data_IF_263744254760
#
_entry.id   IF_263744254760
#
_cell.length_a   1.000
_cell.length_b   1.000
_cell.length_c   1.000
_cell.angle_alpha   90.00
_cell.angle_beta   90.00
_cell.angle_gamma   90.00
#
_symmetry.space_group_name_H-M   'P 1'
#
loop_
_entity.id
_entity.type
_entity.pdbx_description
1 polymer ?
#
# COMPACT_ATOMS: atom_id res chain seq x y z
N UNK A 1 17.91 14.29 8.52
CA UNK A 1 16.91 14.82 9.41
C UNK A 1 16.09 14.27 10.33
N UNK A 2 15.58 12.73 10.32
CA UNK A 2 14.44 12.36 10.71
C UNK A 2 15.60 11.92 12.64
N UNK A 3 16.40 11.72 12.61
CA UNK A 3 17.46 11.09 13.59
C UNK A 3 17.80 12.85 14.55
N UNK A 4 18.21 13.46 13.91
CA UNK A 4 18.22 15.36 14.29
C UNK A 4 17.19 15.29 14.66
N UNK A 5 15.80 15.98 14.30
CA UNK A 5 14.69 15.95 15.08
C UNK A 5 14.39 15.14 15.89
N UNK A 6 14.73 14.13 16.19
CA UNK A 6 14.79 13.62 17.32
C UNK A 6 13.37 12.02 17.28
N UNK A 7 12.89 12.27 15.86
CA UNK A 7 12.36 10.91 15.50
C UNK A 7 12.99 9.81 15.73
N UNK A 8 14.08 9.08 15.72
CA UNK A 8 14.80 8.48 16.04
C UNK A 8 15.96 8.38 17.09
N UNK A 9 15.48 7.58 17.71
CA UNK A 9 16.88 7.59 19.15
C UNK A 9 18.18 7.70 18.97
N UNK A 10 18.92 8.47 19.31
CA UNK A 10 20.22 8.75 19.24
C UNK A 10 20.97 7.02 19.38
N UNK A 11 21.89 6.77 18.80
CA UNK A 11 22.75 5.51 19.28
C UNK A 11 22.01 4.20 19.11
N UNK A 12 20.63 4.73 18.41
CA UNK A 12 19.84 2.76 18.15
C UNK A 12 20.69 2.41 17.25
N UNK A 13 20.46 1.19 16.99
CA UNK A 13 21.50 0.21 15.84
C UNK A 13 19.95 -0.34 15.10
N UNK A 14 20.34 -0.11 13.82
CA UNK A 14 19.76 -0.74 12.51
C UNK A 14 20.07 -2.10 11.92
N UNK A 15 19.31 -3.02 12.15
CA UNK A 15 19.86 -4.40 12.15
C UNK A 15 20.83 -4.89 12.79
N UNK A 16 21.61 -4.39 13.96
CA UNK A 16 22.72 -4.60 14.73
C UNK A 16 23.60 -4.48 14.40
N UNK A 17 23.73 -3.64 13.02
CA UNK A 17 25.16 -3.44 12.46
C UNK A 17 25.49 -1.68 12.09
N UNK A 18 24.42 -0.82 12.67
CA UNK A 18 24.76 0.59 12.23
C UNK A 18 24.49 1.39 13.50
N UNK A 19 25.26 1.74 14.36
CA UNK A 19 24.35 2.66 15.14
C UNK A 19 24.22 4.27 14.80
N UNK A 20 22.93 4.66 14.60
CA UNK A 20 22.62 6.03 14.00
C UNK A 20 23.51 7.10 15.37
N UNK A 21 23.82 8.13 15.11
CA UNK A 21 24.85 8.99 15.51
C UNK A 21 24.36 10.82 14.96
N UNK A 22 23.57 10.81 16.04
CA UNK A 22 22.79 12.22 15.85
C UNK A 22 23.87 13.59 15.55
N UNK A 23 24.91 13.55 16.34
CA UNK A 23 25.92 14.68 16.11
C UNK A 23 26.53 14.07 14.65
N UNK A 24 26.56 13.64 13.73
CA UNK A 24 27.15 13.38 12.64
C UNK A 24 26.22 13.31 11.91
N UNK A 25 24.66 13.35 12.16
CA UNK A 25 23.22 13.92 11.56
C UNK A 25 23.40 15.39 11.33
N UNK A 26 23.62 16.28 12.41
CA UNK A 26 24.03 17.46 12.89
C UNK A 26 25.07 18.12 11.73
N UNK A 27 25.62 17.77 11.77
CA UNK A 27 26.89 17.79 11.04
C UNK A 27 26.53 18.06 9.73
N UNK A 28 26.38 17.14 9.09
CA UNK A 28 25.64 17.09 7.82
C UNK A 28 25.03 17.87 7.38
N UNK A 29 23.84 18.13 8.04
CA UNK A 29 22.62 18.71 7.86
C UNK A 29 23.24 20.31 8.00
N UNK A 30 24.32 21.01 8.52
CA UNK A 30 24.31 22.52 9.16
C UNK A 30 25.79 22.29 7.25
N UNK A 31 26.44 21.45 7.56
CA UNK A 31 26.89 21.69 5.90
C UNK A 31 26.07 21.54 4.53
N UNK A 32 25.02 21.19 4.25
CA UNK A 32 24.49 21.60 3.45
C UNK A 32 23.51 22.85 3.65
N UNK A 33 23.41 23.20 5.00
CA UNK A 33 22.07 24.49 5.22
C UNK A 33 23.54 25.88 4.58
N UNK A 34 24.92 25.28 5.29
CA UNK A 34 26.07 26.65 5.10
C UNK A 34 26.12 27.01 3.40
N UNK A 35 25.71 26.01 2.58
CA UNK A 35 25.43 26.17 1.06
C UNK A 35 24.22 27.52 0.77
N UNK A 36 22.97 27.22 1.52
CA UNK A 36 22.02 27.95 1.68
C UNK A 36 21.67 29.09 1.98
N UNK A 37 22.52 29.33 3.33
CA UNK A 37 22.57 30.63 4.60
C UNK A 37 20.94 29.78 5.51
N UNK A 38 20.68 28.29 5.62
CA UNK A 38 20.40 27.81 6.85
C UNK A 38 21.19 27.20 7.55
N UNK A 39 20.30 27.37 9.01
CA UNK A 39 20.56 26.66 10.01
C UNK A 39 21.00 24.67 10.19
N UNK A 40 21.27 24.32 10.88
CA UNK A 40 21.02 23.05 10.72
C UNK A 40 19.45 22.36 11.30
N UNK A 41 18.54 23.13 11.81
CA UNK A 41 17.37 22.87 12.07
C UNK A 41 16.58 23.41 10.68
N UNK A 42 16.78 24.52 10.34
CA UNK A 42 16.22 25.30 9.14
C UNK A 42 16.07 23.57 8.07
N UNK A 43 17.44 23.49 7.86
CA UNK A 43 17.77 22.52 6.46
C UNK A 43 17.22 21.05 7.07
N UNK A 44 17.38 20.56 8.63
CA UNK A 44 16.24 19.18 8.77
C UNK A 44 14.55 19.51 8.70
N UNK A 45 14.24 20.43 8.81
CA UNK A 45 12.80 21.17 8.66
C UNK A 45 12.38 20.95 6.86
N UNK A 46 13.16 21.91 6.54
CA UNK A 46 13.45 21.75 4.89
C UNK A 46 13.30 20.27 4.21
N UNK A 47 14.51 19.50 4.89
CA UNK A 47 14.44 18.17 3.93
C UNK A 47 13.24 17.51 4.23
N UNK A 48 12.83 17.28 5.41
CA UNK A 48 11.18 16.50 5.59
C UNK A 48 10.39 17.11 5.10
N UNK A 49 10.09 18.95 4.49
CA UNK A 49 9.47 18.95 3.93
C UNK A 49 9.41 18.70 2.50
N UNK A 50 10.78 19.04 1.90
CA UNK A 50 10.97 18.23 0.25
C UNK A 50 10.42 16.71 0.32
N UNK A 51 10.92 15.87 1.02
CA UNK A 51 10.33 14.91 1.27
C UNK A 51 8.82 14.42 1.26
N UNK A 52 8.20 15.31 2.13
CA UNK A 52 6.77 15.18 2.23
C UNK A 52 6.20 15.68 0.86
N UNK A 53 6.63 16.42 0.34
CA UNK A 53 5.35 16.94 -0.57
C UNK A 53 6.22 16.26 -1.99
N UNK A 54 7.08 15.45 -2.10
CA UNK A 54 7.47 14.38 -3.09
C UNK A 54 6.39 13.35 -2.95
N UNK A 55 6.56 12.91 -1.52
CA UNK A 55 5.64 11.84 -1.27
C UNK A 55 3.80 12.14 -1.96
N UNK A 56 3.69 13.42 -1.47
CA UNK A 56 1.83 14.12 -1.68
C UNK A 56 1.83 13.94 -3.02
N UNK A 57 3.16 14.24 -3.91
CA UNK A 57 3.01 14.56 -5.59
C UNK A 57 2.33 13.03 -5.87
N UNK A 58 2.92 11.83 -5.85
CA UNK A 58 3.01 10.38 -5.97
C UNK A 58 1.56 10.41 -5.43
N UNK A 59 1.01 10.23 -4.43
CA UNK A 59 -0.22 10.09 -3.62
C UNK A 59 -1.58 10.75 -4.76
N UNK A 60 -1.07 11.73 -5.52
CA UNK A 60 -2.21 12.61 -6.45
C UNK A 60 -2.21 11.66 -7.07
N UNK A 61 -0.87 11.22 -8.03
CA UNK A 61 -1.26 10.47 -9.05
C UNK A 61 -1.93 9.48 -9.07
N UNK A 62 -2.12 8.69 -7.92
CA UNK A 62 -2.62 7.51 -7.75
C UNK A 62 -4.20 7.55 -7.23
N UNK A 63 -3.92 8.59 -7.12
CA UNK A 63 -6.03 9.31 -6.61
C UNK A 63 -6.40 10.23 -7.18
N UNK A 64 -5.91 11.67 -7.06
CA UNK A 64 -7.15 12.33 -7.29
C UNK A 64 -6.91 12.60 -9.21
N UNK A 65 -5.73 12.08 -9.57
CA UNK A 65 -5.79 12.17 -11.19
C UNK A 65 -6.43 10.97 -12.03
N UNK A 66 -7.00 9.96 -11.12
CA UNK A 66 -7.62 8.95 -11.58
C UNK A 66 -9.57 9.31 -10.67
N UNK A 67 -9.58 10.41 -10.43
CA UNK A 67 -11.26 11.10 -9.92
C UNK A 67 -11.35 10.50 -9.07
N UNK A 68 -10.14 10.25 -7.89
CA UNK A 68 -10.68 9.62 -6.78
C UNK A 68 -10.13 11.12 -5.74
N UNK A 69 -10.95 11.33 -4.35
CA UNK A 69 -11.11 12.09 -3.38
C UNK A 69 -10.34 11.55 -2.41
N UNK A 70 -8.83 11.79 -2.13
CA UNK A 70 -8.48 11.50 -0.72
C UNK A 70 -8.70 11.14 0.27
N UNK A 71 -9.82 12.51 0.65
CA UNK A 71 -11.15 12.20 1.75
C UNK A 71 -11.76 11.52 2.07
N UNK A 72 -11.79 10.10 1.03
CA UNK A 72 -13.07 9.51 1.34
C UNK A 72 -12.11 7.86 1.72
N UNK A 73 -10.86 8.29 1.80
CA UNK A 73 -10.26 7.16 2.15
C UNK A 73 -9.26 7.45 4.07
N UNK A 74 -8.82 6.39 4.00
CA UNK A 74 -7.57 6.47 5.29
C UNK A 74 -6.47 5.68 4.39
N UNK A 75 -5.02 6.61 4.86
CA UNK A 75 -4.00 6.26 4.66
C UNK A 75 -3.41 5.25 5.24
N UNK A 76 -2.95 3.82 4.58
CA UNK A 76 -2.39 3.20 5.27
C UNK A 76 -0.76 3.19 5.15
N UNK A 77 0.04 3.03 6.13
CA UNK A 77 1.14 3.46 6.28
C UNK A 77 2.13 2.65 7.11
N UNK A 78 2.95 1.64 5.79
CA UNK A 78 3.92 0.76 5.83
C UNK A 78 5.35 1.02 5.28
N UNK A 79 6.33 -0.13 5.53
CA UNK A 79 8.22 0.27 5.63
C UNK A 79 8.17 0.95 6.47
N UNK A 80 9.16 0.97 6.92
CA UNK A 80 10.25 1.38 8.05
C UNK A 80 10.02 2.65 8.44
N UNK A 81 10.22 3.63 7.38
CA UNK A 81 9.78 5.09 7.32
C UNK A 81 8.62 5.75 7.24
N UNK A 82 7.60 5.12 6.80
CA UNK A 82 6.31 5.23 6.47
C UNK A 82 5.50 6.04 7.31
N UNK A 83 5.14 5.42 8.78
CA UNK A 83 5.01 6.20 9.95
C UNK A 83 5.13 7.17 10.01
N UNK A 84 6.74 7.89 9.84
CA UNK A 84 7.31 8.88 10.80
C UNK A 84 6.24 10.12 9.47
N UNK A 85 6.10 9.92 8.31
CA UNK A 85 5.70 11.02 7.71
C UNK A 85 4.00 11.14 7.19
N UNK A 86 3.54 9.64 7.43
CA UNK A 86 1.99 9.45 7.51
C UNK A 86 1.13 10.66 8.13
N UNK A 87 1.30 11.25 9.17
CA UNK A 87 0.32 12.17 9.93
C UNK A 87 0.62 13.32 8.95
N UNK A 88 1.80 13.69 8.82
CA UNK A 88 1.92 14.86 7.84
C UNK A 88 1.58 14.81 6.76
N UNK A 89 1.98 13.71 5.78
CA UNK A 89 0.98 13.16 4.58
C UNK A 89 -0.59 13.41 4.79
N UNK A 90 -1.31 12.89 5.13
CA UNK A 90 -2.59 12.98 5.47
C UNK A 90 -3.10 13.97 5.37
N UNK A 91 -2.73 15.58 6.44
CA UNK A 91 -3.26 16.33 6.87
C UNK A 91 -2.96 16.83 5.19
N UNK A 92 -1.82 16.91 4.44
CA UNK A 92 -1.83 17.60 3.03
C UNK A 92 -2.64 17.02 1.56
N UNK A 93 -3.10 16.44 2.26
CA UNK A 93 -4.37 14.97 1.36
C UNK A 93 -6.14 15.36 1.99
N UNK A 94 -5.97 15.83 3.00
CA UNK A 94 -7.18 16.03 3.74
C UNK A 94 -8.04 15.00 4.38
N UNK A 95 -6.81 13.98 4.50
CA UNK A 95 -7.03 12.83 5.15
C UNK A 95 -7.08 12.78 6.74
N UNK A 96 -8.62 12.04 6.97
CA UNK A 96 -8.56 12.03 8.63
C UNK A 96 -7.77 10.67 9.60
N UNK A 97 -7.64 9.19 9.05
CA UNK A 97 -7.34 8.71 9.10
C UNK A 97 -6.23 7.71 8.41
N UNK A 98 -5.44 7.54 9.51
CA UNK A 98 -4.18 6.75 9.27
C UNK A 98 -3.91 5.65 10.28
N UNK A 99 -4.24 4.29 9.04
CA UNK A 99 -3.52 2.98 10.00
C UNK A 99 -2.32 2.65 9.40
N UNK A 100 -1.56 2.19 10.87
CA UNK A 100 -0.37 1.68 10.98
C UNK A 100 -0.38 0.18 11.07
N UNK A 101 -0.66 -0.76 10.60
CA UNK A 101 -0.70 -2.03 11.31
C UNK A 101 0.57 -2.43 11.70
N UNK A 102 0.00 -3.57 13.04
CA UNK A 102 1.12 -3.87 13.62
C UNK A 102 2.36 -4.66 12.66
N UNK A 103 2.84 -4.99 11.93
CA UNK A 103 3.58 -5.42 10.88
C UNK A 103 3.88 -4.28 10.04
N UNK A 104 3.56 -3.08 10.35
CA UNK A 104 4.33 -1.93 9.46
C UNK A 104 5.27 -1.73 8.69
N UNK A 105 6.39 -2.14 9.52
CA UNK A 105 7.49 -2.15 8.89
C UNK A 105 8.58 -3.45 8.08
N UNK A 106 7.68 -4.78 8.42
CA UNK A 106 7.36 -5.43 7.21
C UNK A 106 6.39 -5.84 6.61
N UNK A 107 5.48 -5.51 6.03
CA UNK A 107 4.01 -5.47 5.50
C UNK A 107 4.05 -6.00 4.29
N UNK A 108 5.05 -5.76 3.83
CA UNK A 108 5.39 -6.26 2.34
C UNK A 108 5.58 -8.39 2.47
N UNK A 109 6.44 -8.13 2.96
CA UNK A 109 6.89 -9.85 3.38
C UNK A 109 5.66 -10.96 4.44
N UNK A 110 4.76 -9.79 4.87
CA UNK A 110 3.82 -10.46 6.09
C UNK A 110 2.54 -10.77 4.15
N UNK A 111 2.39 -9.67 3.42
CA UNK A 111 1.61 -9.89 2.03
C UNK A 111 1.81 -11.00 1.62
N UNK A 112 3.35 -11.56 0.93
CA UNK A 112 4.06 -12.49 0.42
C UNK A 112 3.75 -13.54 0.95
N UNK A 113 3.72 -13.58 2.46
CA UNK A 113 3.54 -14.65 3.31
C UNK A 113 2.16 -15.43 3.48
N UNK A 114 1.04 -14.06 2.95
CA UNK A 114 -0.60 -14.76 3.40
C UNK A 114 -0.91 -14.66 1.83
N UNK A 115 -0.76 -14.47 1.11
CA UNK A 115 -1.30 -13.85 -0.37
C UNK A 115 -1.05 -15.70 -1.00
N UNK A 116 -2.28 -15.96 -1.69
CA UNK A 116 -2.70 -17.41 -2.64
C UNK A 116 -1.35 -17.40 -3.21
N UNK A 117 -1.45 -18.24 -3.33
CA UNK A 117 -0.75 -19.02 -4.99
C UNK A 117 -1.35 -19.08 -5.88
N UNK A 118 -0.95 -18.18 -6.86
CA UNK A 118 -1.88 -17.70 -8.43
C UNK A 118 -0.68 -17.67 -9.48
N UNK A 119 -1.34 -18.38 -10.28
CA UNK A 119 -0.57 -18.54 -11.63
C UNK A 119 -1.47 -18.29 -12.61
N UNK A 120 -0.86 -17.25 -13.69
CA UNK A 120 -2.06 -17.18 -14.77
C UNK A 120 -1.22 -17.57 -16.38
N UNK A 121 -2.76 -18.42 -16.97
CA UNK A 121 -1.98 -19.07 -18.53
C UNK A 121 -2.58 -17.81 -19.43
N UNK A 122 -1.50 -18.19 -20.34
CA UNK A 122 -2.46 -17.31 -21.80
C UNK A 122 -2.24 -17.94 -22.71
N UNK A 123 -2.88 -18.49 -23.07
CA UNK A 123 -3.00 -18.49 -24.69
C UNK A 123 -3.47 -17.89 -25.81
N UNK A 124 -2.68 -17.90 -27.12
CA UNK A 124 -3.75 -16.61 -28.32
C UNK A 124 -4.42 -17.74 -29.51
N UNK A 125 -5.56 -16.65 -29.21
CA UNK A 125 -6.77 -17.24 -30.09
C UNK A 125 -7.21 -16.27 -30.76
N UNK A 126 -6.76 -15.80 -31.96
CA UNK A 126 -6.85 -15.18 -32.56
C UNK A 126 -7.97 -15.30 -33.15
N UNK A 127 -9.41 -14.93 -33.69
CA UNK A 127 -10.73 -15.42 -34.21
C UNK A 127 -11.77 -13.95 -34.28
N UNK A 128 -12.43 -13.83 -35.31
CA UNK A 128 -13.67 -13.14 -34.98
C UNK A 128 -14.46 -13.64 -34.09
N UNK A 129 -15.47 -13.14 -33.45
CA UNK A 129 -16.04 -13.71 -32.24
C UNK A 129 -17.20 -14.46 -32.28
N UNK A 130 -17.37 -13.89 -33.68
CA UNK A 130 -18.69 -14.84 -34.49
C UNK A 130 -18.65 -15.76 -34.83
N UNK A 131 -17.41 -16.19 -35.17
CA UNK A 131 -16.71 -17.51 -36.12
C UNK A 131 -15.98 -18.42 -35.02
N UNK A 132 -16.30 -18.18 -33.40
CA UNK A 132 -15.95 -18.94 -32.71
C UNK A 132 -16.59 -20.21 -31.92
N UNK A 133 -16.84 -21.55 -32.66
CA UNK A 133 -17.12 -22.16 -31.95
C UNK A 133 -16.94 -22.31 -30.35
N UNK A 134 -18.19 -23.20 -29.91
CA UNK A 134 -17.74 -22.89 -28.04
C UNK A 134 -17.12 -24.46 -27.75
N UNK A 135 -17.24 -25.45 -28.71
CA UNK A 135 -16.75 -26.56 -28.19
C UNK A 135 -15.21 -26.46 -28.45
N UNK A 136 -14.40 -25.90 -29.60
CA UNK A 136 -13.20 -25.46 -29.45
C UNK A 136 -12.54 -24.53 -28.95
N UNK A 137 -13.38 -23.42 -28.54
CA UNK A 137 -13.45 -22.90 -27.14
C UNK A 137 -13.34 -23.24 -25.96
N UNK A 138 -14.10 -24.50 -25.38
CA UNK A 138 -13.79 -24.89 -24.40
C UNK A 138 -12.75 -25.83 -24.24
N UNK A 139 -12.24 -26.79 -25.25
CA UNK A 139 -11.21 -27.09 -25.90
C UNK A 139 -9.72 -26.71 -25.31
N UNK A 140 -9.80 -25.20 -26.07
CA UNK A 140 -8.76 -24.60 -25.18
C UNK A 140 -8.58 -24.00 -24.19
N UNK A 141 -9.36 -24.06 -23.15
CA UNK A 141 -9.29 -23.58 -22.17
C UNK A 141 -9.38 -25.03 -21.48
N UNK A 142 -9.60 -26.36 -21.72
CA UNK A 142 -9.03 -27.64 -21.02
C UNK A 142 -7.68 -27.52 -21.02
N UNK A 143 -7.08 -27.19 -22.16
CA UNK A 143 -5.63 -27.25 -22.23
C UNK A 143 -4.70 -26.45 -21.27
N UNK A 144 -5.32 -25.46 -21.26
CA UNK A 144 -4.77 -23.96 -19.79
C UNK A 144 -4.81 -24.62 -18.31
N UNK A 145 -6.34 -25.87 -18.25
CA UNK A 145 -6.34 -26.12 -17.01
C UNK A 145 -5.76 -27.42 -16.85
N UNK A 146 -5.16 -27.92 -18.17
CA UNK A 146 -4.34 -29.32 -17.80
C UNK A 146 -2.94 -28.93 -17.58
N UNK A 147 -2.31 -27.51 -17.78
CA UNK A 147 -1.34 -27.22 -17.37
C UNK A 147 -1.50 -26.89 -15.98
N UNK A 148 -2.66 -25.99 -15.58
CA UNK A 148 -2.95 -25.83 -14.14
C UNK A 148 -3.02 -26.63 -13.05
N UNK A 149 -3.62 -27.81 -13.85
CA UNK A 149 -3.80 -29.19 -12.73
C UNK A 149 -2.35 -29.55 -12.53
N UNK A 150 -1.07 -29.35 -13.73
CA UNK A 150 0.10 -29.96 -13.46
C UNK A 150 1.11 -29.08 -12.23
N UNK A 151 0.44 -27.91 -12.48
CA UNK A 151 1.22 -27.08 -11.94
C UNK A 151 0.75 -26.64 -10.00
N UNK A 152 -0.71 -26.77 -9.92
CA UNK A 152 -1.06 -26.59 -8.57
C UNK A 152 -2.14 -27.57 -8.03
N UNK A 153 -2.28 -28.09 -7.20
CA UNK A 153 -3.02 -29.20 -6.49
C UNK A 153 -4.57 -28.50 -6.72
N UNK A 154 -5.31 -29.45 -7.24
CA UNK A 154 -6.74 -29.00 -7.48
C UNK A 154 -7.09 -27.42 -6.94
N UNK A 155 -6.44 -26.30 -8.12
CA UNK A 155 -7.03 -24.84 -7.98
C UNK A 155 -8.45 -24.66 -7.98
N UNK A 156 -8.97 -23.28 -7.89
CA UNK A 156 -9.69 -22.58 -8.32
C UNK A 156 -9.50 -22.32 -9.73
N UNK A 157 -10.21 -22.18 -10.49
CA UNK A 157 -10.31 -21.73 -11.77
C UNK A 157 -11.05 -20.85 -12.47
N UNK A 158 -10.63 -19.32 -12.65
CA UNK A 158 -11.25 -18.54 -13.42
C UNK A 158 -10.55 -18.16 -15.04
N UNK A 159 -11.79 -18.36 -16.18
CA UNK A 159 -11.73 -18.26 -17.61
C UNK A 159 -11.99 -16.42 -18.15
N UNK A 160 -11.19 -16.38 -18.31
CA UNK A 160 -10.72 -14.79 -18.99
C UNK A 160 -10.69 -15.01 -20.44
N UNK A 161 -10.97 -13.83 -20.93
CA UNK A 161 -11.06 -14.10 -22.46
C UNK A 161 -10.24 -12.42 -22.89
N UNK A 162 -10.01 -11.87 -23.77
CA UNK A 162 -8.85 -10.44 -24.21
C UNK A 162 -9.59 -10.71 -25.64
N UNK A 163 -10.36 -9.34 -25.75
CA UNK A 163 -11.69 -9.31 -26.98
C UNK A 163 -10.64 -7.59 -27.24
N UNK A 164 -11.24 -7.29 -29.00
CA UNK A 164 -10.67 -5.97 -28.94
C UNK A 164 -11.48 -5.92 -30.29
N UNK A 165 -12.70 -4.75 -30.32
CA UNK A 165 -13.18 -4.35 -32.07
C UNK A 165 -11.64 -4.17 -33.31
N UNK A 166 -12.01 -5.20 -34.41
CA UNK A 166 -11.35 -5.27 -35.07
C UNK A 166 -10.60 -4.47 -35.64
N UNK A 167 -9.31 -3.88 -35.93
CA UNK A 167 -8.41 -2.66 -35.93
C UNK A 167 -8.26 -2.16 -34.89
N UNK A 168 -8.60 -2.23 -33.56
CA UNK A 168 -7.93 -1.89 -32.62
C UNK A 168 -6.76 -2.05 -32.17
N UNK A 169 -6.07 -1.65 -31.94
CA UNK A 169 -4.68 -1.74 -31.13
C UNK A 169 -4.58 -2.65 -29.68
N UNK A 170 -5.58 -2.45 -28.79
CA UNK A 170 -5.70 -2.46 -27.39
C UNK A 170 -7.09 -3.68 -26.83
N UNK A 171 -6.33 -4.41 -26.22
CA UNK A 171 -7.32 -5.63 -25.57
C UNK A 171 -8.37 -5.05 -24.72
N UNK A 172 -9.39 -5.79 -24.03
CA UNK A 172 -10.18 -5.75 -22.70
C UNK A 172 -10.29 -7.01 -22.52
N UNK A 173 -9.86 -7.82 -21.40
CA UNK A 173 -9.98 -8.78 -20.59
C UNK A 173 -11.67 -8.82 -19.85
N UNK A 174 -12.06 -9.98 -20.33
CA UNK A 174 -13.56 -10.26 -20.13
C UNK A 174 -13.76 -11.31 -19.25
N UNK A 175 -14.51 -11.62 -18.65
CA UNK A 175 -14.64 -12.81 -17.45
C UNK A 175 -15.18 -13.73 -18.80
N UNK A 176 -15.03 -15.77 -18.75
CA UNK A 176 -15.01 -16.14 -19.91
C UNK A 176 -15.61 -17.31 -19.57
N UNK A 177 -16.58 -17.72 -18.73
CA UNK A 177 -17.52 -18.72 -18.00
C UNK A 177 -18.52 -18.60 -18.86
N UNK A 178 -19.10 -17.80 -19.38
CA UNK A 178 -20.03 -17.98 -20.60
C UNK A 178 -19.68 -17.75 -22.12
N UNK A 179 -19.03 -18.18 -22.89
CA UNK A 179 -18.70 -17.65 -24.03
C UNK A 179 -20.13 -17.27 -24.75
N UNK A 180 -21.55 -17.28 -24.67
CA UNK A 180 -22.03 -16.64 -25.57
C UNK A 180 -22.31 -15.07 -24.98
N UNK A 181 -21.83 -14.80 -23.72
CA UNK A 181 -22.01 -13.13 -23.18
C UNK A 181 -20.91 -12.30 -23.37
N UNK A 182 -19.33 -13.13 -24.12
CA UNK A 182 -18.66 -12.58 -24.18
C UNK A 182 -18.75 -10.94 -24.79
N UNK A 183 -19.23 -11.04 -25.97
CA UNK A 183 -19.78 -9.73 -26.88
C UNK A 183 -20.16 -8.92 -25.83
N UNK A 184 -21.25 -9.34 -25.06
CA UNK A 184 -21.97 -8.28 -24.07
C UNK A 184 -20.93 -8.24 -23.29
N UNK A 185 -20.69 -8.31 -22.74
CA UNK A 185 -19.23 -8.69 -21.72
C UNK A 185 -18.14 -7.30 -22.00
N UNK A 186 -17.69 -7.58 -23.92
CA UNK A 186 -17.02 -6.67 -24.03
C UNK A 186 -17.38 -5.52 -24.21
N UNK A 187 -18.27 -5.60 -24.95
CA UNK A 187 -19.11 -3.85 -24.62
C UNK A 187 -19.61 -2.81 -23.54
N UNK A 188 -19.81 -3.62 -22.86
CA UNK A 188 -19.82 -3.23 -21.28
C UNK A 188 -18.86 -2.75 -20.67
N UNK A 189 -18.03 -3.49 -20.86
CA UNK A 189 -16.09 -3.19 -20.34
C UNK A 189 -15.91 -2.19 -21.27
N UNK A 190 -15.84 -1.77 -22.59
CA UNK A 190 -15.49 -0.61 -23.39
C UNK A 190 -16.14 0.21 -22.96
N UNK A 191 -17.71 0.33 -23.04
CA UNK A 191 -18.50 1.64 -22.20
C UNK A 191 -17.83 2.05 -21.03
N UNK A 192 -17.57 1.35 -20.00
CA UNK A 192 -17.13 1.77 -18.70
C UNK A 192 -16.01 2.02 -18.73
N UNK A 193 -14.78 1.97 -19.56
CA UNK A 193 -13.70 1.96 -19.62
C UNK A 193 -13.20 3.47 -20.70
N UNK A 194 -14.07 3.75 -21.58
CA UNK A 194 -13.87 4.80 -22.39
C UNK A 194 -15.30 5.44 -22.87
N UNK A 195 -16.26 5.48 -21.98
CA UNK A 195 -17.27 6.08 -22.52
C UNK A 195 -18.59 5.80 -23.36
N UNK A 196 -18.22 4.40 -24.48
CA UNK A 196 -18.78 3.89 -25.96
C UNK A 196 -18.68 2.66 -26.27
N UNK A 197 -19.72 2.44 -26.78
CA UNK A 197 -19.36 1.31 -27.22
C UNK A 197 -19.56 1.04 -28.66
N UNK A 198 -19.55 0.20 -29.58
CA UNK A 198 -19.18 0.32 -31.73
C UNK A 198 -20.52 -0.85 -31.45
N UNK A 199 -21.44 -1.48 -31.36
CA UNK A 199 -22.39 -2.29 -31.82
C UNK A 199 -22.08 -3.19 -33.63
N UNK A 200 -22.07 -2.15 -34.02
CA UNK A 200 -21.75 -2.58 -35.31
C UNK A 200 -20.28 -3.25 -35.89
N UNK A 201 -19.39 -2.52 -34.79
CA UNK A 201 -17.67 -3.14 -35.36
C UNK A 201 -17.89 -4.73 -34.60
N UNK A 202 -17.20 -5.57 -35.81
CA UNK A 202 -16.56 -6.49 -35.59
C UNK A 202 -15.85 -7.09 -34.10
N UNK A 203 -16.20 -8.06 -33.63
CA UNK A 203 -14.68 -8.43 -32.47
C UNK A 203 -14.39 -9.25 -32.22
N UNK A 204 -12.93 -9.05 -32.09
CA UNK A 204 -11.86 -10.27 -32.43
C UNK A 204 -11.78 -10.87 -30.86
N UNK A 205 -11.92 -12.29 -30.70
CA UNK A 205 -11.30 -12.96 -29.47
C UNK A 205 -9.43 -12.85 -30.34
N UNK A 206 -8.91 -12.34 -29.20
CA UNK A 206 -7.37 -12.55 -29.33
C UNK A 206 -6.44 -13.51 -28.45
N UNK A 207 -6.79 -13.85 -26.99
CA UNK A 207 -6.56 -14.57 -26.61
C UNK A 207 -7.02 -15.15 -25.26
N UNK A 208 -6.81 -16.61 -24.69
CA UNK A 208 -7.14 -16.68 -23.61
C UNK A 208 -6.98 -16.64 -22.61
N UNK A 209 -7.61 -16.82 -21.30
CA UNK A 209 -6.42 -16.68 -20.22
C UNK A 209 -7.34 -17.52 -19.19
N UNK A 210 -6.69 -18.42 -18.28
CA UNK A 210 -6.88 -18.92 -17.19
C UNK A 210 -6.24 -18.28 -15.78
N UNK A 211 -7.25 -18.02 -14.85
CA UNK A 211 -6.31 -17.68 -13.58
C UNK A 211 -6.59 -18.99 -12.58
N UNK A 212 -5.47 -19.89 -12.40
CA UNK A 212 -5.19 -20.72 -11.18
C UNK A 212 -5.44 -20.39 -10.25
N UNK A 213 -5.82 -20.37 -8.64
CA UNK A 213 -5.91 -19.97 -7.54
C UNK A 213 -5.48 -21.22 -6.57
N UNK A 214 -4.78 -21.23 -5.85
CA UNK A 214 -4.59 -22.12 -4.27
C UNK A 214 -4.78 -21.39 -3.39
N UNK A 215 -5.63 -21.64 -2.77
CA UNK A 215 -5.75 -20.64 -1.34
C UNK A 215 -5.12 -21.10 -0.56
N UNK A 216 -4.34 -19.76 0.34
CA UNK A 216 -3.81 -20.30 1.36
C UNK A 216 -4.19 -19.80 2.64
N UNK A 217 -4.36 -20.90 3.94
CA UNK A 217 -4.73 -20.35 5.02
C UNK A 217 -3.76 -19.28 5.88
N UNK A 218 -4.38 -18.01 5.29
CA UNK A 218 -3.73 -16.84 6.23
C UNK A 218 -4.42 -16.70 8.12
N UNK A 219 -3.02 -16.69 8.59
CA UNK A 219 -3.40 -16.54 9.94
C UNK A 219 -4.33 -15.32 10.57
N UNK A 220 -5.06 -15.36 11.38
CA UNK A 220 -6.03 -14.71 12.11
C UNK A 220 -5.26 -13.82 12.53
N UNK A 221 -4.91 -12.23 11.99
CA UNK A 221 -4.53 -11.20 12.91
C UNK A 221 -5.60 -10.94 13.57
N UNK A 222 -5.07 -11.12 14.89
CA UNK A 222 -5.64 -10.47 16.55
C UNK A 222 -4.75 -9.89 17.58
N UNK A 223 -4.97 -8.80 18.23
CA UNK A 223 -4.17 -8.10 19.68
C UNK A 223 -5.14 -9.06 20.87
N UNK A 224 -4.34 -9.08 21.84
CA UNK A 224 -4.93 -8.70 23.13
C UNK A 224 -5.23 -7.63 24.17
N UNK A 225 -5.93 -7.60 24.95
CA UNK A 225 -5.65 -5.98 25.80
C UNK A 225 -4.21 -6.57 26.75
N UNK A 226 -3.84 -5.34 27.08
CA UNK A 226 -2.53 -5.34 27.97
C UNK A 226 -3.02 -5.18 28.86
N UNK A 227 -2.57 -5.53 30.53
CA UNK A 227 -2.64 -5.32 31.57
C UNK A 227 -1.39 -4.46 32.47
N UNK A 228 -1.51 -2.75 32.82
CA UNK A 228 -0.42 -2.51 33.26
C UNK A 228 0.74 -1.78 32.15
N UNK A 229 0.29 -1.33 31.16
CA UNK A 229 1.33 -0.54 30.32
C UNK A 229 2.50 0.18 30.80
N UNK A 230 3.13 -0.13 30.78
CA UNK A 230 4.40 0.67 31.09
C UNK A 230 4.71 1.92 31.09
N UNK A 231 4.81 2.91 32.01
CA UNK A 231 5.25 4.37 31.62
C UNK A 231 6.09 4.73 30.55
N UNK A 232 5.63 5.65 29.30
CA UNK A 232 6.36 6.17 28.44
C UNK A 232 7.56 6.76 28.45
N UNK A 233 8.41 5.76 28.08
CA UNK A 233 9.90 6.96 27.41
C UNK A 233 10.00 8.75 27.04
N UNK A 234 11.09 9.27 27.47
CA UNK A 234 10.56 10.73 27.16
C UNK A 234 11.66 10.84 26.72
N UNK A 235 11.45 11.42 25.20
CA UNK A 235 12.47 11.98 24.02
C UNK A 235 12.07 13.49 23.70
N UNK A 236 13.29 14.61 23.53
CA UNK A 236 13.53 15.14 22.91
C UNK A 236 13.47 15.18 21.24
N UNK A 237 11.81 16.03 20.56
CA UNK A 237 11.82 15.74 19.65
C UNK A 237 11.21 17.20 18.74
N UNK A 238 11.92 17.63 17.65
CA UNK A 238 10.98 18.72 16.91
C UNK A 238 10.14 18.38 16.30
N UNK A 239 8.90 19.34 16.53
CA UNK A 239 7.83 19.49 15.35
C UNK A 239 7.37 20.72 15.42
N UNK A 240 7.53 21.10 13.98
CA UNK A 240 7.25 22.24 13.16
C UNK A 240 8.55 23.73 14.25
N UNK A 241 9.50 23.43 14.49
CA UNK A 241 10.69 24.20 15.35
C UNK A 241 10.78 23.86 16.54
N UNK A 242 9.72 23.24 16.81
CA UNK A 242 9.11 24.00 18.86
C UNK A 242 10.17 22.39 19.16
N UNK A 243 11.21 22.82 19.78
CA UNK A 243 11.64 20.88 20.50
C UNK A 243 10.97 20.53 21.96
N UNK A 244 9.98 19.91 21.74
CA UNK A 244 9.09 19.56 22.55
C UNK A 244 9.62 18.20 23.49
N UNK A 245 9.45 18.13 24.67
CA UNK A 245 10.05 17.08 25.81
C UNK A 245 8.18 15.75 25.25
N UNK A 246 8.81 14.74 24.53
CA UNK A 246 7.48 14.01 24.34
C UNK A 246 7.45 12.54 24.93
N UNK A 247 6.35 12.05 24.53
CA UNK A 247 5.72 10.18 25.15
C UNK A 247 6.44 9.27 23.97
N UNK A 248 7.25 8.44 24.04
CA UNK A 248 7.93 7.64 23.19
C UNK A 248 7.35 6.07 23.92
N UNK A 249 6.52 5.37 22.93
CA UNK A 249 6.22 4.15 23.52
C UNK A 249 6.62 2.98 22.59
N UNK A 250 6.86 1.95 23.28
CA UNK A 250 7.18 0.69 22.54
C UNK A 250 5.62 0.13 21.93
N UNK A 251 5.49 -0.45 20.61
CA UNK A 251 4.34 -0.93 20.19
C UNK A 251 4.25 -2.64 20.82
N UNK A 252 5.70 -3.07 20.88
CA UNK A 252 5.12 -3.82 21.38
C UNK A 252 4.68 -4.43 23.02
N UNK A 253 4.66 -3.10 23.95
CA UNK A 253 3.99 -2.98 24.99
C UNK A 253 2.86 -2.53 24.98
N UNK A 254 1.99 -2.37 23.94
CA UNK A 254 0.43 -1.65 23.43
C UNK A 254 0.22 -3.23 23.19
N UNK A 255 -1.41 -3.16 23.77
CA UNK A 255 -2.56 -4.13 23.40
C UNK A 255 -3.44 -3.90 22.89
N UNK A 256 -4.43 -4.15 22.33
CA UNK A 256 -5.98 -3.29 21.79
C UNK A 256 -6.51 -2.46 23.01
N UNK A 257 -6.77 -1.41 22.14
CA UNK A 257 -7.28 -0.12 23.07
C UNK A 257 -6.59 0.48 23.89
N UNK A 258 -5.49 0.18 24.14
CA UNK A 258 -4.23 1.03 23.98
C UNK A 258 -3.97 2.43 23.25
N UNK A 259 -3.73 3.42 23.97
CA UNK A 259 -4.28 4.42 23.43
C UNK A 259 -2.68 5.95 23.14
N UNK A 260 -2.57 6.47 22.40
CA UNK A 260 -1.94 7.65 22.11
C UNK A 260 -2.32 8.89 21.81
N UNK A 261 -1.69 10.12 22.40
CA UNK A 261 -2.01 11.53 22.06
C UNK A 261 -0.96 11.72 21.23
N UNK A 262 -0.76 12.75 20.32
CA UNK A 262 0.30 13.58 19.66
C UNK A 262 0.49 14.81 20.60
N UNK A 263 1.97 15.12 20.60
CA UNK A 263 2.45 14.78 20.03
C UNK A 263 3.28 13.92 20.82
N UNK A 264 3.57 12.89 20.15
CA UNK A 264 4.44 11.43 20.41
C UNK A 264 4.95 10.28 20.03
N UNK A 265 5.36 9.59 20.01
CA UNK A 265 6.40 8.59 18.81
C UNK A 265 5.95 7.08 19.09
N UNK A 266 5.24 6.37 18.29
CA UNK A 266 5.05 4.73 18.34
C UNK A 266 5.94 3.87 17.91
N UNK A 267 7.45 3.54 18.66
CA UNK A 267 8.95 2.16 17.95
C UNK A 267 8.09 1.14 17.94
N UNK A 268 8.40 0.45 16.84
CA UNK A 268 8.13 -0.62 16.18
C UNK A 268 9.42 -1.52 16.16
N UNK A 269 9.18 -2.87 16.38
CA UNK A 269 10.54 -3.35 15.79
C UNK A 269 11.28 -2.89 14.42
N UNK A 270 10.88 -2.75 13.42
CA UNK A 270 11.22 -2.49 12.27
C UNK A 270 10.78 -1.36 11.66
N UNK A 271 10.02 -0.24 12.34
CA UNK A 271 9.30 0.91 12.30
C UNK A 271 9.31 1.83 13.20
N UNK A 272 8.75 3.34 12.64
CA UNK A 272 8.47 4.66 13.90
C UNK A 272 7.27 5.41 12.54
N UNK A 273 6.69 5.22 14.16
CA UNK A 273 5.85 6.29 13.71
C UNK A 273 5.16 7.25 14.69
N UNK A 274 5.39 8.80 13.93
CA UNK A 274 5.28 9.87 14.59
C UNK A 274 4.01 10.35 14.82
N UNK A 275 3.26 10.57 15.41
CA UNK A 275 1.99 11.06 16.03
C UNK A 275 2.25 12.31 16.28
N UNK A 276 1.68 13.39 15.21
CA UNK A 276 1.48 14.89 15.25
C UNK A 276 1.03 15.25 16.21
N UNK A 277 1.28 16.07 16.28
CA UNK A 277 -0.06 17.39 17.89
C UNK A 277 -1.03 17.24 17.29
N UNK A 278 -2.08 17.56 17.76
CA UNK A 278 -3.44 17.06 17.42
C UNK A 278 -3.86 15.48 16.80
N UNK A 279 -3.37 14.72 16.18
CA UNK A 279 -3.89 13.30 16.35
C UNK A 279 -3.63 12.74 17.51
N UNK A 280 -4.57 11.92 17.44
CA UNK A 280 -4.85 10.59 18.86
C UNK A 280 -5.37 9.36 18.12
N UNK A 281 -4.44 8.58 18.59
CA UNK A 281 -4.59 6.99 18.13
C UNK A 281 -4.37 5.53 19.21
N UNK A 282 -5.60 4.92 18.68
CA UNK A 282 -5.80 3.77 19.59
C UNK A 282 -5.47 2.18 18.93
N UNK A 283 -5.16 1.07 19.47
CA UNK A 283 -5.01 -0.41 18.85
C UNK A 283 -6.16 -0.68 18.85
N UNK A 284 -6.57 -1.23 17.80
CA UNK A 284 -7.90 -2.21 17.07
C UNK A 284 -7.42 -3.40 17.43
N UNK A 285 -8.71 -4.65 17.78
CA UNK A 285 -8.32 -5.74 17.75
C UNK A 285 -7.84 -6.34 16.97
N UNK A 286 -6.65 -5.99 15.60
CA UNK A 286 -6.06 -6.67 14.97
C UNK A 286 -4.52 -6.27 15.01
N UNK A 287 -4.29 -5.25 15.93
CA UNK A 287 -2.79 -4.77 16.65
C UNK A 287 -2.69 -3.30 15.65
N UNK A 288 -3.27 -3.04 14.86
CA UNK A 288 -3.52 -1.62 13.64
C UNK A 288 -3.69 -0.50 14.73
N UNK A 289 -2.88 0.58 14.78
CA UNK A 289 -2.41 1.73 15.22
C UNK A 289 -3.48 2.49 14.70
N UNK A 290 -4.29 2.82 14.88
CA UNK A 290 -5.12 3.45 14.46
C UNK A 290 -5.34 5.04 14.64
N UNK A 291 -4.90 6.17 13.69
CA UNK A 291 -4.68 7.18 14.08
C UNK A 291 -5.75 8.32 13.44
N UNK A 292 -6.26 9.02 14.38
CA UNK A 292 -7.83 9.91 14.60
C UNK A 292 -7.02 11.78 13.77
N UNK A 293 -7.31 12.32 12.93
CA UNK A 293 -7.47 13.90 13.88
C UNK A 293 -9.18 13.95 13.41
N UNK A 294 -9.52 14.67 14.86
CA UNK A 294 -11.11 15.14 14.73
C UNK A 294 -11.28 16.28 13.74
#
# INVERSE_FOLDING_TARGET
ANLFLGYLADGVELGGQVSLDRGRAEEALAAVGGELGLDALETALGVVRVADAEMVRALRVISVERGLDPRDFALVAFGGAGGMHACSLAEELGMRTVLVPRASGVLSALGLAISDLRRDYASPYLSALEDVDAGALDEAFEELQRLAAGDLDSPELTRRADLRYRGQSFELTVAADEPRELAARFHDAHERRYGYRMEEEPVELVSLRLIAISPVEAPKLSEEAVEGEPAPERRRACFDGDWLEIDVRGRGRMGEGSAVEGPAIVEFSEATCVVRPGWRGAIDGAGTLVLERP
#
